data_IF_044798372685
#
_entry.id   IF_044798372685
#
_cell.length_a   1.000
_cell.length_b   1.000
_cell.length_c   1.000
_cell.angle_alpha   90.00
_cell.angle_beta   90.00
_cell.angle_gamma   90.00
#
_symmetry.space_group_name_H-M   'P 1'
#
loop_
_entity.id
_entity.type
_entity.pdbx_description
1 polymer ?
#
# COMPACT_ATOMS: atom_id res chain seq x y z
N UNK A 1 6.53 4.10 -34.34
CA UNK A 1 5.57 3.94 -35.27
C UNK A 1 4.63 5.10 -34.75
N UNK A 2 3.71 5.39 -36.18
CA UNK A 2 3.12 6.67 -35.91
C UNK A 2 1.35 6.35 -36.21
N UNK A 3 0.27 6.58 -34.78
CA UNK A 3 -0.78 6.45 -34.40
C UNK A 3 -1.23 7.41 -34.29
N UNK A 4 -3.07 7.55 -34.63
CA UNK A 4 -3.56 8.90 -34.66
C UNK A 4 -4.62 8.64 -33.49
N UNK A 5 -4.36 9.84 -31.99
CA UNK A 5 -5.69 9.92 -31.29
C UNK A 5 -6.35 10.51 -31.54
N UNK A 6 -7.65 10.51 -31.43
CA UNK A 6 -8.57 12.01 -31.74
C UNK A 6 -8.43 13.06 -32.97
N UNK A 7 -7.97 12.34 -33.78
CA UNK A 7 -7.44 12.68 -35.10
C UNK A 7 -6.35 13.65 -35.05
N UNK A 8 -5.38 13.67 -34.09
CA UNK A 8 -3.89 14.26 -34.01
C UNK A 8 -2.97 13.23 -34.22
N UNK A 9 -2.18 13.25 -34.43
CA UNK A 9 -1.05 12.48 -35.00
C UNK A 9 0.49 12.32 -33.70
N UNK A 10 0.60 11.02 -33.17
CA UNK A 10 1.41 10.53 -32.01
C UNK A 10 2.19 9.53 -32.72
N UNK A 11 3.54 9.97 -31.82
CA UNK A 11 4.63 8.62 -32.18
C UNK A 11 4.64 8.05 -31.16
N UNK A 12 4.65 6.39 -31.03
CA UNK A 12 4.64 5.72 -30.43
C UNK A 12 6.03 4.36 -30.19
N UNK A 13 6.28 4.38 -29.15
CA UNK A 13 7.66 3.52 -29.20
C UNK A 13 6.85 2.07 -29.36
N UNK A 14 7.67 1.20 -29.92
CA UNK A 14 7.35 -0.44 -29.97
C UNK A 14 7.21 -0.95 -28.42
N UNK A 15 6.29 -2.06 -28.44
CA UNK A 15 5.78 -2.45 -26.77
C UNK A 15 5.15 -1.67 -26.05
N UNK A 16 4.55 -0.20 -26.61
CA UNK A 16 3.74 0.70 -25.96
C UNK A 16 1.89 0.70 -25.72
N UNK A 17 1.52 0.43 -24.96
CA UNK A 17 0.34 0.83 -25.21
C UNK A 17 -0.65 2.05 -25.29
N UNK A 18 -1.79 1.59 -25.65
CA UNK A 18 -2.79 2.64 -26.07
C UNK A 18 -2.46 3.49 -25.02
N UNK A 19 -2.79 3.30 -23.91
CA UNK A 19 -2.81 4.12 -22.66
C UNK A 19 -1.38 4.73 -22.42
N UNK A 20 -0.03 3.56 -22.51
CA UNK A 20 1.06 4.31 -21.87
C UNK A 20 1.38 5.49 -23.39
N UNK A 21 0.73 5.78 -24.27
CA UNK A 21 1.08 6.94 -25.55
C UNK A 21 0.23 7.72 -24.94
N UNK A 22 -1.26 7.76 -24.56
CA UNK A 22 -1.96 8.98 -24.19
C UNK A 22 -1.58 9.11 -22.56
N UNK A 23 -1.30 9.02 -21.79
CA UNK A 23 -0.56 9.21 -20.52
C UNK A 23 0.44 10.34 -20.61
N UNK A 24 1.55 9.66 -21.61
CA UNK A 24 2.73 10.77 -21.84
C UNK A 24 2.16 11.89 -22.96
N UNK A 25 0.90 11.74 -23.62
CA UNK A 25 0.71 13.32 -24.18
C UNK A 25 -0.28 13.88 -23.41
N UNK A 26 -0.59 13.48 -22.14
CA UNK A 26 -1.46 14.20 -21.33
C UNK A 26 -2.87 13.52 -21.79
N UNK A 27 -3.07 12.78 -22.32
CA UNK A 27 -4.57 12.77 -22.93
C UNK A 27 -5.02 12.07 -22.45
N UNK A 28 -6.25 12.48 -21.76
CA UNK A 28 -7.04 11.70 -20.49
C UNK A 28 -7.42 10.43 -20.97
N UNK A 29 -7.30 9.53 -20.94
CA UNK A 29 -8.34 7.97 -20.37
C UNK A 29 -8.15 7.39 -19.20
N UNK A 30 -9.72 7.06 -18.42
CA UNK A 30 -9.74 6.86 -17.31
C UNK A 30 -9.42 5.60 -16.81
N UNK A 31 -8.55 5.05 -16.13
CA UNK A 31 -8.59 4.02 -15.37
C UNK A 31 -8.99 3.32 -14.04
N UNK A 32 -8.76 1.89 -13.51
CA UNK A 32 -8.97 1.46 -12.60
C UNK A 32 -8.17 0.34 -12.27
N UNK A 33 -7.95 -0.68 -13.02
CA UNK A 33 -7.38 -1.50 -13.13
C UNK A 33 -5.64 -1.62 -13.24
N UNK A 34 -6.07 -0.18 -13.77
CA UNK A 34 -4.70 -0.01 -14.45
C UNK A 34 -2.98 0.21 -13.79
N UNK A 35 -2.07 0.12 -13.47
CA UNK A 35 -1.21 0.53 -12.55
C UNK A 35 0.27 1.31 -13.53
N UNK A 36 0.48 2.43 -13.46
CA UNK A 36 2.08 2.29 -14.11
C UNK A 36 3.07 1.14 -14.00
N UNK A 37 3.77 0.64 -13.21
CA UNK A 37 4.13 -0.36 -12.95
C UNK A 37 4.03 -1.63 -13.55
N UNK A 38 2.68 -1.85 -13.77
CA UNK A 38 2.04 -2.98 -13.88
C UNK A 38 1.35 -2.72 -15.17
N UNK A 39 2.11 -2.30 -16.57
CA UNK A 39 1.44 -2.30 -18.02
C UNK A 39 2.30 -2.81 -18.44
N UNK A 40 2.04 -4.04 -19.44
CA UNK A 40 0.38 -3.89 -19.99
C UNK A 40 -0.58 -4.82 -19.16
N UNK A 41 -1.42 -4.14 -18.52
CA UNK A 41 -2.70 -4.53 -17.83
C UNK A 41 -3.55 -5.30 -18.63
N UNK A 42 -3.82 -6.62 -17.43
CA UNK A 42 -5.28 -7.20 -17.81
C UNK A 42 -6.81 -6.74 -18.36
N UNK A 43 -6.68 -5.78 -18.48
CA UNK A 43 -7.79 -4.72 -18.82
C UNK A 43 -9.56 -4.93 -18.24
N UNK A 44 -9.36 -5.74 -17.00
CA UNK A 44 -10.74 -6.42 -16.11
C UNK A 44 -11.51 -5.34 -16.00
N UNK A 45 -11.39 -4.25 -15.47
CA UNK A 45 -12.11 -2.87 -15.15
C UNK A 45 -12.97 -2.32 -16.06
N UNK A 46 -12.20 -2.32 -17.62
CA UNK A 46 -12.84 -2.15 -18.78
C UNK A 46 -12.96 -0.48 -18.88
N UNK A 47 -12.77 0.55 -17.83
CA UNK A 47 -13.09 2.19 -17.62
C UNK A 47 -12.13 2.50 -19.07
N UNK A 48 -10.72 1.91 -19.30
CA UNK A 48 -10.01 2.45 -20.35
C UNK A 48 -10.23 2.20 -21.51
N UNK A 49 -11.88 1.41 -22.26
CA UNK A 49 -11.77 1.42 -23.50
C UNK A 49 -11.77 2.66 -24.20
N UNK A 50 -11.76 2.55 -25.66
CA UNK A 50 -11.31 3.16 -26.73
C UNK A 50 -11.61 2.26 -28.01
N UNK A 51 -12.48 3.26 -28.62
CA UNK A 51 -12.77 2.37 -30.48
C UNK A 51 -11.60 2.69 -31.38
N UNK A 52 -11.32 2.03 -32.41
CA UNK A 52 -10.23 1.60 -32.85
C UNK A 52 -10.66 1.53 -33.88
N UNK A 53 -9.78 1.77 -35.53
CA UNK A 53 -10.46 1.39 -36.67
C UNK A 53 -9.58 0.08 -37.09
N UNK A 54 -9.50 -0.95 -36.23
CA UNK A 54 -8.75 -2.26 -36.06
C UNK A 54 -9.42 -3.08 -35.48
N UNK A 55 -10.80 -2.83 -34.55
CA UNK A 55 -11.25 -3.85 -33.79
C UNK A 55 -12.95 -3.40 -34.06
N UNK A 56 -13.53 -4.49 -34.70
CA UNK A 56 -15.56 -4.39 -34.76
C UNK A 56 -15.54 -3.36 -32.92
N UNK A 57 -15.23 -4.20 -31.90
CA UNK A 57 -15.56 -3.72 -30.42
C UNK A 57 -14.98 -2.73 -29.94
N UNK A 58 -15.28 -2.09 -28.63
CA UNK A 58 -14.58 -1.30 -27.85
C UNK A 58 -13.19 -2.48 -27.48
N UNK A 59 -12.21 -1.79 -27.37
CA UNK A 59 -10.61 -2.53 -27.08
C UNK A 59 -10.15 -1.39 -25.68
N UNK A 60 -9.32 -2.23 -24.71
CA UNK A 60 -8.99 -1.56 -23.65
C UNK A 60 -7.59 -0.93 -23.62
N UNK A 61 -7.76 0.17 -23.70
CA UNK A 61 -6.20 0.58 -24.02
C UNK A 61 -5.09 0.19 -23.45
N UNK A 62 -5.74 0.07 -22.19
CA UNK A 62 -4.29 -0.74 -21.20
C UNK A 62 -3.29 -1.98 -21.85
N UNK A 63 -4.15 -2.60 -22.32
CA UNK A 63 -3.78 -3.61 -23.23
C UNK A 63 -2.89 -3.86 -24.41
N UNK A 64 -4.14 -3.16 -25.23
CA UNK A 64 -3.95 -2.69 -26.68
C UNK A 64 -2.10 -2.22 -27.10
N UNK A 65 -1.49 -2.79 -27.63
CA UNK A 65 -0.29 -1.94 -28.42
C UNK A 65 -0.64 -1.54 -29.12
N UNK A 66 -0.07 -0.08 -28.89
CA UNK A 66 0.03 1.04 -30.55
C UNK A 66 0.83 -0.19 -31.28
N UNK A 67 0.04 0.22 -33.13
CA UNK A 67 1.21 -0.58 -34.13
C UNK A 67 0.78 0.97 -35.02
N UNK A 68 1.51 1.09 -35.97
CA UNK A 68 1.55 1.83 -37.13
C UNK A 68 0.07 1.57 -38.01
N UNK A 69 -0.40 2.96 -37.85
CA UNK A 69 -1.41 3.22 -38.59
C UNK A 69 -2.94 2.94 -37.98
N UNK A 70 -2.88 3.08 -36.57
CA UNK A 70 -3.39 2.68 -35.50
C UNK A 70 -4.16 4.26 -35.26
N UNK A 71 -5.71 3.99 -35.57
CA UNK A 71 -6.62 5.29 -34.99
C UNK A 71 -7.24 5.11 -34.04
N UNK A 72 -7.49 5.60 -32.94
CA UNK A 72 -8.05 5.78 -32.11
C UNK A 72 -9.02 6.81 -31.62
N UNK A 73 -9.86 6.48 -31.02
CA UNK A 73 -10.73 7.56 -30.86
C UNK A 73 -11.09 7.44 -28.79
N UNK A 74 -11.26 8.18 -27.83
CA UNK A 74 -11.45 8.27 -26.56
C UNK A 74 -12.78 8.37 -25.52
N UNK A 75 -13.69 8.92 -26.90
CA UNK A 75 -15.04 10.12 -26.61
C UNK A 75 -16.14 9.61 -27.23
N UNK A 76 -16.36 8.40 -27.84
CA UNK A 76 -17.49 8.46 -28.52
C UNK A 76 -18.26 8.11 -27.76
N UNK A 77 -19.85 8.69 -28.24
CA UNK A 77 -20.73 8.04 -27.64
C UNK A 77 -20.80 6.92 -26.68
N UNK A 78 -20.46 5.97 -27.77
CA UNK A 78 -20.25 4.20 -27.40
C UNK A 78 -19.26 3.90 -26.58
N UNK A 79 -18.68 4.53 -26.37
CA UNK A 79 -17.17 4.57 -25.63
C UNK A 79 -18.01 4.97 -24.18
N UNK A 80 -18.42 6.27 -23.76
CA UNK A 80 -18.80 7.35 -23.14
C UNK A 80 -20.03 6.19 -22.15
N UNK A 81 -20.75 5.68 -22.86
CA UNK A 81 -21.96 5.01 -22.34
C UNK A 81 -21.83 3.66 -21.96
N UNK A 82 -20.10 2.87 -22.55
CA UNK A 82 -20.00 1.41 -21.70
C UNK A 82 -19.18 2.05 -20.54
N UNK A 83 -18.27 2.58 -20.55
CA UNK A 83 -17.48 3.24 -19.11
C UNK A 83 -18.45 3.34 -17.80
N UNK A 84 -19.33 4.07 -18.21
CA UNK A 84 -20.60 4.84 -17.14
C UNK A 84 -21.45 3.30 -16.91
N UNK A 85 -21.64 2.33 -17.68
CA UNK A 85 -22.06 0.97 -17.53
C UNK A 85 -21.16 0.05 -16.64
N UNK A 86 -19.87 -0.18 -17.15
CA UNK A 86 -19.07 -0.84 -16.11
C UNK A 86 -18.65 -0.06 -14.86
N UNK A 87 -18.70 0.96 -14.72
CA UNK A 87 -18.63 1.82 -13.74
C UNK A 87 -20.02 1.62 -12.29
N UNK A 88 -21.01 1.53 -12.80
CA UNK A 88 -22.31 1.06 -12.40
C UNK A 88 -22.06 -0.62 -11.61
N UNK A 89 -21.95 -1.26 -12.71
CA UNK A 89 -21.26 -2.75 -12.30
C UNK A 89 -20.39 -2.72 -10.98
N UNK A 90 -19.36 -1.89 -11.03
CA UNK A 90 -17.87 -2.23 -10.51
C UNK A 90 -18.63 -1.60 -8.67
N UNK A 91 -19.18 -1.03 -8.90
CA UNK A 91 -19.88 -0.19 -7.96
C UNK A 91 -21.02 -1.29 -7.25
N UNK A 92 -21.58 -1.97 -7.82
CA UNK A 92 -22.55 -2.98 -7.83
C UNK A 92 -22.02 -4.36 -6.73
N UNK A 93 -20.61 -4.57 -6.98
CA UNK A 93 -19.26 -5.34 -6.45
C UNK A 93 -18.69 -4.60 -5.16
N UNK A 94 -19.11 -3.45 -4.70
CA UNK A 94 -18.39 -2.42 -3.79
C UNK A 94 -19.26 -2.29 -2.71
N UNK A 95 -19.53 -2.21 -1.04
CA UNK A 95 -20.50 -2.03 -0.17
C UNK A 95 -20.54 -0.43 -0.16
N UNK A 96 -19.93 0.68 -0.42
CA UNK A 96 -20.34 1.86 -0.97
C UNK A 96 -20.82 2.53 0.36
N UNK A 97 -19.70 2.31 2.03
CA UNK A 97 -19.98 2.82 3.14
C UNK A 97 -18.73 3.84 3.02
N UNK A 98 -18.85 5.02 2.36
CA UNK A 98 -18.22 6.03 1.71
C UNK A 98 -17.48 6.61 3.35
N UNK A 99 -19.16 7.18 4.11
CA UNK A 99 -18.73 8.22 5.44
C UNK A 99 -17.49 7.53 6.52
N UNK A 100 -17.65 6.22 6.43
CA UNK A 100 -16.63 5.64 7.73
C UNK A 100 -15.35 4.79 6.60
N UNK A 101 -15.09 5.06 5.47
CA UNK A 101 -14.33 4.45 4.71
C UNK A 101 -13.11 5.33 4.86
N UNK A 102 -11.48 4.54 5.39
CA UNK A 102 -10.49 4.76 5.43
C UNK A 102 -10.00 5.64 4.04
N UNK A 103 -10.72 5.47 3.22
CA UNK A 103 -10.04 5.88 1.71
C UNK A 103 -10.91 7.12 1.13
N UNK A 104 -11.92 7.76 2.13
CA UNK A 104 -12.70 8.72 1.87
C UNK A 104 -11.82 10.29 1.09
N UNK A 105 -12.48 10.71 0.08
CA UNK A 105 -11.99 12.03 -0.26
C UNK A 105 -10.61 11.44 -1.70
N UNK A 106 -10.03 10.19 -1.62
CA UNK A 106 -9.13 9.92 -2.25
C UNK A 106 -9.11 8.53 -2.83
N UNK A 107 -10.22 8.08 -2.78
CA UNK A 107 -10.68 6.52 -3.58
C UNK A 107 -10.62 7.18 -4.99
N UNK A 108 -10.11 6.12 -5.87
CA UNK A 108 -10.13 6.43 -7.51
C UNK A 108 -11.22 5.87 -8.20
N UNK A 109 -12.28 4.75 -7.40
CA UNK A 109 -13.55 4.88 -7.68
C UNK A 109 -14.25 5.98 -7.96
N UNK A 110 -14.25 6.24 -6.63
CA UNK A 110 -15.28 7.73 -5.81
C UNK A 110 -14.50 8.78 -6.77
N UNK A 111 -13.52 9.28 -7.35
CA UNK A 111 -13.45 10.05 -8.05
C UNK A 111 -13.98 9.68 -9.31
N UNK A 112 -14.04 8.75 -10.06
CA UNK A 112 -14.70 8.34 -11.07
C UNK A 112 -16.27 8.15 -11.23
N UNK A 113 -16.96 7.84 -10.30
CA UNK A 113 -18.38 8.07 -9.97
C UNK A 113 -18.88 9.74 -10.12
N UNK A 114 -18.10 10.31 -9.41
CA UNK A 114 -18.12 11.93 -9.97
C UNK A 114 -17.92 12.49 -10.83
N UNK A 115 -17.08 11.91 -11.78
CA UNK A 115 -16.47 12.53 -13.54
C UNK A 115 -17.50 11.78 -14.02
N UNK A 116 -18.25 10.78 -14.04
CA UNK A 116 -19.48 10.34 -14.63
C UNK A 116 -20.62 10.45 -14.38
N UNK A 117 -20.73 11.16 -13.12
CA UNK A 117 -22.50 11.32 -12.59
C UNK A 117 -22.82 10.40 -12.31
N UNK A 118 -22.76 9.65 -11.43
CA UNK A 118 -23.27 8.31 -11.06
C UNK A 118 -23.97 8.44 -10.08
N UNK A 119 -25.58 9.05 -10.16
CA UNK A 119 -26.40 9.43 -9.21
C UNK A 119 -27.32 8.17 -8.52
N UNK A 120 -27.86 7.56 -9.04
CA UNK A 120 -28.30 6.16 -9.47
C UNK A 120 -27.48 5.02 -9.42
N UNK A 121 -27.45 3.87 -8.54
CA UNK A 121 -27.14 2.55 -8.96
C UNK A 121 -27.47 1.57 -9.13
N UNK A 122 -27.77 1.56 -10.64
CA UNK A 122 -28.50 0.72 -11.01
C UNK A 122 -28.97 -0.80 -11.20
N UNK A 123 -27.32 -1.44 -10.67
CA UNK A 123 -27.43 -2.62 -10.49
C UNK A 123 -27.12 -3.07 -9.18
N UNK A 124 -27.35 -1.94 -8.32
CA UNK A 124 -27.31 -2.60 -6.53
C UNK A 124 -28.65 -2.81 -6.22
N UNK A 125 -28.86 -4.17 -5.79
CA UNK A 125 -29.92 -4.09 -6.06
C UNK A 125 -30.31 -3.15 -4.25
N UNK A 126 -31.76 -2.92 -3.93
CA UNK A 126 -32.09 -2.09 -2.70
C UNK A 126 -32.34 -3.19 -1.78
N UNK A 127 -31.69 -2.42 -0.81
CA UNK A 127 -31.83 -3.65 0.08
C UNK A 127 -33.13 -3.98 0.92
N UNK A 128 -33.98 -2.96 1.05
CA UNK A 128 -35.18 -3.03 1.23
C UNK A 128 -36.33 -4.16 0.45
N UNK A 129 -35.72 -4.31 -0.53
CA UNK A 129 -36.51 -5.36 -1.84
C UNK A 129 -35.61 -6.70 -1.97
N UNK A 130 -34.86 -6.89 -0.12
CA UNK A 130 -34.21 -8.55 -0.49
C UNK A 130 -34.81 -8.91 1.04
N UNK A 131 -35.40 -10.22 0.67
CA UNK A 131 -35.91 -10.63 2.24
C UNK A 131 -35.24 -11.93 2.61
N UNK A 132 -34.54 -12.62 1.77
CA UNK A 132 -33.91 -13.54 2.16
C UNK A 132 -32.42 -13.75 2.48
N UNK A 133 -31.90 -14.60 3.11
CA UNK A 133 -30.33 -14.41 3.44
C UNK A 133 -29.70 -14.76 1.93
N UNK A 134 -30.58 -15.61 1.07
CA UNK A 134 -29.38 -15.70 -0.64
C UNK A 134 -29.33 -14.51 -1.15
N UNK A 135 -30.67 -14.03 -1.27
CA UNK A 135 -30.98 -12.25 -1.79
C UNK A 135 -29.75 -11.00 -1.41
N UNK A 136 -29.49 -11.41 -0.04
CA UNK A 136 -29.10 -10.22 0.90
C UNK A 136 -27.46 -10.88 0.75
N UNK A 137 -27.08 -11.80 0.22
CA UNK A 137 -25.40 -12.28 0.06
C UNK A 137 -25.04 -11.62 -2.22
N UNK A 138 -26.21 -10.74 -2.31
CA UNK A 138 -26.14 -10.30 -3.30
C UNK A 138 -25.12 -8.62 -3.04
N UNK A 139 -25.34 -8.21 -2.04
CA UNK A 139 -24.74 -7.13 -1.47
C UNK A 139 -23.11 -7.61 -0.61
N UNK A 140 -22.40 -7.44 -1.28
CA UNK A 140 -21.26 -7.25 -1.03
C UNK A 140 -20.56 -6.56 0.40
N UNK A 141 -21.74 -6.04 0.87
CA UNK A 141 -21.52 -5.80 2.72
C UNK A 141 -22.24 -6.70 3.22
N UNK A 142 -22.83 -7.84 2.84
CA UNK A 142 -23.51 -9.02 3.85
C UNK A 142 -23.17 -10.19 3.11
N UNK A 143 -21.75 -10.09 2.35
CA UNK A 143 -21.72 -11.18 1.47
C UNK A 143 -21.09 -12.33 2.52
N UNK A 144 -21.19 -13.56 2.92
CA UNK A 144 -20.75 -14.85 3.77
C UNK A 144 -19.32 -14.84 3.71
N UNK A 145 -18.82 -14.90 2.31
CA UNK A 145 -17.16 -15.13 2.50
C UNK A 145 -16.24 -13.77 2.45
N UNK A 146 -17.02 -12.77 3.44
CA UNK A 146 -16.25 -11.45 3.29
C UNK A 146 -14.94 -11.74 3.91
N UNK A 147 -13.72 -10.99 3.38
CA UNK A 147 -12.59 -11.43 3.81
C UNK A 147 -12.04 -10.62 4.92
N UNK A 148 -12.55 -10.49 6.37
CA UNK A 148 -11.58 -9.67 7.02
C UNK A 148 -10.61 -10.28 7.69
N UNK A 149 -9.28 -9.21 7.65
CA UNK A 149 -8.15 -9.40 8.05
C UNK A 149 -7.68 -8.12 8.81
N UNK A 150 -8.20 -8.20 10.15
CA UNK A 150 -7.53 -7.36 10.96
C UNK A 150 -6.40 -7.98 12.32
N UNK A 151 -6.25 -9.28 12.45
CA UNK A 151 -5.58 -9.73 13.20
C UNK A 151 -3.68 -9.75 12.91
N UNK A 152 -3.67 -9.39 11.67
CA UNK A 152 -2.36 -8.95 11.17
C UNK A 152 -2.06 -8.08 11.59
N UNK A 153 -0.45 -7.78 12.14
CA UNK A 153 -0.01 -5.94 12.34
C UNK A 153 0.32 -5.15 11.78
N UNK A 154 0.34 -5.14 10.55
CA UNK A 154 0.77 -4.23 9.22
C UNK A 154 -0.34 -4.00 7.81
N UNK A 155 -1.02 -4.85 7.72
CA UNK A 155 -2.35 -4.85 6.49
C UNK A 155 -3.61 -4.99 7.52
N UNK A 156 -4.82 -3.82 6.72
CA UNK A 156 -5.95 -4.52 7.21
C UNK A 156 -6.62 -5.03 5.98
N UNK A 157 -7.77 -5.75 5.86
CA UNK A 157 -8.51 -6.42 4.73
C UNK A 157 -9.87 -6.39 4.55
N UNK A 158 -10.40 -5.80 3.91
CA UNK A 158 -12.13 -5.74 4.19
C UNK A 158 -12.15 -5.75 2.41
N UNK A 159 -12.70 -7.40 2.50
CA UNK A 159 -12.94 -7.35 0.99
C UNK A 159 -14.16 -7.00 0.71
N UNK A 160 -15.08 -6.11 1.35
CA UNK A 160 -16.57 -5.44 1.17
C UNK A 160 -15.99 -4.28 0.07
N UNK A 161 -14.89 -3.61 0.10
CA UNK A 161 -14.59 -3.12 -0.64
C UNK A 161 -13.47 -2.98 -1.83
N UNK A 162 -13.77 -4.16 -2.07
CA UNK A 162 -12.74 -4.81 -3.39
C UNK A 162 -13.70 -5.20 -4.62
N UNK A 163 -13.24 -3.94 -5.48
CA UNK A 163 -13.58 -4.62 -6.97
C UNK A 163 -12.61 -5.07 -7.87
N UNK A 164 -12.24 -6.32 -7.15
CA UNK A 164 -11.55 -7.13 -8.22
C UNK A 164 -10.38 -6.78 -9.41
N UNK A 165 -9.87 -5.51 -8.94
CA UNK A 165 -9.26 -4.92 -10.12
C UNK A 165 -7.77 -6.01 -10.31
N UNK A 166 -7.70 -6.64 -9.07
CA UNK A 166 -6.03 -7.80 -9.60
C UNK A 166 -4.89 -6.63 -9.59
N UNK A 167 -4.82 -5.22 -9.21
CA UNK A 167 -3.74 -4.73 -8.86
C UNK A 167 -2.56 -5.25 -7.42
N UNK A 168 -3.61 -5.76 -6.44
CA UNK A 168 -2.58 -6.39 -5.57
C UNK A 168 -2.11 -7.40 -5.26
N UNK A 169 -3.12 -8.40 -6.47
CA UNK A 169 -2.14 -9.97 -6.92
C UNK A 169 -0.90 -9.51 -7.94
N UNK A 170 -0.85 -8.87 -9.11
CA UNK A 170 -0.10 -8.51 -9.93
C UNK A 170 1.20 -8.21 -8.97
N UNK A 171 0.76 -7.27 -8.43
CA UNK A 171 1.84 -6.74 -7.69
C UNK A 171 3.25 -7.40 -7.00
N UNK A 172 2.25 -8.27 -6.40
CA UNK A 172 2.91 -9.56 -5.32
C UNK A 172 3.68 -10.34 -6.30
N UNK A 173 3.03 -10.46 -7.15
CA UNK A 173 3.29 -11.82 -8.12
C UNK A 173 4.48 -11.14 -9.02
N UNK A 174 4.04 -9.99 -9.43
CA UNK A 174 4.99 -9.93 -10.94
C UNK A 174 6.32 -8.96 -10.27
N UNK A 175 6.35 -8.15 -8.83
CA UNK A 175 6.95 -7.09 -8.41
C UNK A 175 7.74 -7.76 -7.13
N UNK A 176 6.93 -8.49 -6.54
CA UNK A 176 7.94 -8.67 -5.09
C UNK A 176 7.77 -10.71 -5.34
N UNK A 177 7.42 -11.02 -6.35
CA UNK A 177 7.75 -12.58 -6.63
C UNK A 177 7.07 -13.40 -5.16
N UNK A 178 6.21 -12.88 -4.05
CA UNK A 178 6.05 -13.80 -3.11
C UNK A 178 4.24 -14.29 -3.30
N UNK A 179 3.63 -14.01 -4.40
CA UNK A 179 2.39 -14.56 -4.66
C UNK A 179 1.35 -14.53 -3.69
N UNK A 180 1.38 -14.04 -2.60
CA UNK A 180 0.57 -14.04 -1.05
C UNK A 180 -1.03 -13.73 -1.56
N UNK A 181 -1.78 -13.19 -2.79
CA UNK A 181 -2.55 -13.30 -2.73
C UNK A 181 -3.23 -14.05 -4.72
N UNK A 182 -4.21 -14.54 -4.75
CA UNK A 182 -4.87 -14.85 -5.99
C UNK A 182 -6.66 -14.73 -6.41
N UNK A 183 -7.08 -15.22 -7.05
CA UNK A 183 -8.80 -15.05 -7.26
C UNK A 183 -9.21 -16.60 -6.98
N UNK A 184 -10.16 -16.23 -5.83
CA UNK A 184 -10.62 -17.35 -4.94
C UNK A 184 -12.13 -17.63 -6.21
N UNK A 185 -13.08 -18.36 -5.32
CA UNK A 185 -13.78 -18.94 -5.83
C UNK A 185 -14.40 -17.81 -8.09
N UNK A 186 -15.91 -18.58 -8.16
CA UNK A 186 -15.96 -17.77 -8.92
C UNK A 186 -17.25 -17.47 -9.55
N UNK A 187 -17.32 -16.71 -10.73
CA UNK A 187 -19.16 -15.89 -10.61
C UNK A 187 -19.03 -14.26 -10.06
N UNK A 188 -20.16 -14.39 -9.36
CA UNK A 188 -20.85 -13.58 -8.64
C UNK A 188 -20.04 -13.77 -7.08
N UNK A 189 -18.85 -14.81 -6.65
CA UNK A 189 -18.61 -15.54 -5.23
C UNK A 189 -16.86 -14.39 -5.62
N UNK A 190 -16.62 -14.59 -6.81
CA UNK A 190 -15.13 -13.92 -7.05
C UNK A 190 -14.27 -13.28 -6.15
N UNK A 191 -13.13 -13.83 -5.34
CA UNK A 191 -13.03 -12.36 -4.71
C UNK A 191 -11.63 -13.01 -4.72
N UNK A 192 -10.53 -11.42 -4.11
CA UNK A 192 -9.08 -11.73 -3.82
C UNK A 192 -8.91 -11.90 -2.31
N UNK A 193 -8.46 -13.24 -2.19
CA UNK A 193 -7.83 -14.07 -1.39
C UNK A 193 -6.42 -14.69 -1.16
N UNK A 194 -6.30 -14.90 0.08
CA UNK A 194 -5.32 -15.69 0.20
C UNK A 194 -5.59 -17.04 -0.44
N UNK A 195 -4.63 -18.05 -0.77
CA UNK A 195 -4.75 -19.60 -0.74
C UNK A 195 -5.75 -20.15 0.48
N UNK A 196 -6.28 -20.66 0.23
CA UNK A 196 -7.74 -21.60 1.40
C UNK A 196 -8.28 -20.47 2.04
N UNK A 197 -8.24 -19.59 1.60
CA UNK A 197 -8.68 -18.00 2.63
C UNK A 197 -8.34 -18.26 4.42
N UNK A 198 -7.30 -18.62 4.10
CA UNK A 198 -5.83 -18.29 5.34
C UNK A 198 -5.66 -17.36 5.67
N UNK A 199 -5.37 -16.94 7.25
CA UNK A 199 -4.70 -15.49 7.92
C UNK A 199 -3.53 -15.28 6.76
N UNK A 200 -3.45 -14.34 6.55
CA UNK A 200 -2.30 -13.40 5.74
C UNK A 200 -1.00 -13.61 5.99
N UNK A 201 -0.42 -14.93 5.68
CA UNK A 201 1.39 -14.85 6.53
C UNK A 201 2.44 -14.70 5.34
N UNK A 202 2.28 -13.30 5.05
CA UNK A 202 3.51 -13.11 3.39
C UNK A 202 4.75 -11.66 4.33
N UNK A 203 5.62 -11.53 3.70
CA UNK A 203 6.44 -10.64 4.55
C UNK A 203 5.87 -8.98 4.45
N UNK A 204 4.65 -9.18 4.70
CA UNK A 204 4.47 -7.66 4.88
C UNK A 204 4.50 -6.01 4.67
N UNK A 205 5.53 -6.38 3.08
CA UNK A 205 5.65 -5.26 2.47
C UNK A 205 5.11 -4.19 2.23
N UNK A 206 3.39 -4.03 2.14
CA UNK A 206 2.71 -3.52 1.72
C UNK A 206 1.82 -2.62 0.45
N UNK A 207 2.85 -3.55 -0.60
CA UNK A 207 2.54 -2.92 -2.02
C UNK A 207 1.66 -3.29 -2.71
N UNK A 208 0.67 -4.15 -1.86
CA UNK A 208 -0.80 -4.57 -1.99
C UNK A 208 -1.46 -3.35 -1.50
N UNK A 209 -1.12 -2.62 -1.04
CA UNK A 209 -1.85 -1.75 0.04
C UNK A 209 -1.80 -0.73 -1.03
N UNK A 210 -0.33 -0.38 -1.13
CA UNK A 210 -0.40 1.29 -1.62
C UNK A 210 -0.61 1.43 -3.39
N UNK A 211 -1.03 -0.20 -3.84
CA UNK A 211 -1.62 -0.07 -5.17
C UNK A 211 -3.40 -0.41 -5.07
N UNK A 212 -3.93 -0.33 -3.97
CA UNK A 212 -5.06 -0.38 -3.90
C UNK A 212 -5.89 0.72 -4.55
N UNK A 213 -7.15 0.59 -5.32
CA UNK A 213 -7.80 2.01 -5.62
C UNK A 213 -9.05 2.25 -5.11
N UNK A 214 -9.24 1.42 -3.79
CA UNK A 214 -10.33 1.60 -2.81
C UNK A 214 -9.62 1.31 -1.83
N UNK A 215 -10.40 1.02 -0.31
CA UNK A 215 -10.05 0.40 0.85
C UNK A 215 -9.88 -1.05 0.98
N UNK A 216 -10.25 -1.64 -0.04
CA UNK A 216 -10.17 -3.47 0.23
C UNK A 216 -9.06 -3.60 0.66
N UNK A 217 -7.97 -3.35 0.57
CA UNK A 217 -6.43 -3.72 1.35
C UNK A 217 -5.69 -1.96 1.88
N UNK A 218 -5.55 -1.83 3.42
CA UNK A 218 -4.94 -0.67 3.95
C UNK A 218 -4.35 -1.03 4.98
N UNK A 219 -3.03 -0.29 5.56
CA UNK A 219 -2.54 -0.09 6.50
C UNK A 219 -3.00 -0.88 7.51
N UNK A 220 -2.94 -1.22 8.55
CA UNK A 220 -3.51 -0.98 10.09
C UNK A 220 -3.00 0.02 10.68
N UNK A 221 -4.12 0.90 11.65
CA UNK A 221 -4.05 2.01 11.77
C UNK A 221 -3.91 1.68 13.36
N UNK A 222 -3.15 2.71 14.00
CA UNK A 222 -2.49 2.40 15.26
C UNK A 222 -2.79 3.81 15.84
N UNK A 223 -3.62 4.90 14.98
CA UNK A 223 -3.81 6.47 15.58
C UNK A 223 -4.10 6.33 16.70
N UNK A 224 -5.15 5.98 16.82
CA UNK A 224 -6.32 4.97 18.37
C UNK A 224 -5.71 5.44 19.47
N UNK A 225 -4.47 4.41 19.12
CA UNK A 225 -3.30 3.96 20.28
C UNK A 225 -2.57 4.59 20.62
N UNK A 226 -2.00 5.50 19.82
CA UNK A 226 -1.32 6.67 20.20
C UNK A 226 -2.08 7.83 20.57
N UNK A 227 -3.15 8.14 20.26
CA UNK A 227 -4.25 9.36 20.93
C UNK A 227 -4.52 9.06 22.64
N UNK A 228 -4.68 7.42 22.83
CA UNK A 228 -4.65 6.96 24.43
C UNK A 228 -3.29 7.41 24.57
N UNK A 229 -2.59 7.38 24.20
CA UNK A 229 -0.94 7.42 24.90
C UNK A 229 -0.57 8.99 24.97
N UNK A 230 -1.00 9.67 24.10
CA UNK A 230 -1.06 11.28 24.36
C UNK A 230 -1.46 11.63 25.89
N UNK A 231 -3.24 11.14 25.25
CA UNK A 231 -3.79 11.46 26.94
C UNK A 231 -3.21 10.93 28.06
N UNK A 232 -2.38 10.06 28.58
CA UNK A 232 -2.06 9.53 29.47
C UNK A 232 -1.22 10.52 30.45
N UNK A 233 -1.59 11.10 31.09
CA UNK A 233 -0.34 12.29 31.98
C UNK A 233 0.46 11.21 32.57
N UNK A 234 0.67 9.77 32.59
CA UNK A 234 1.59 9.03 33.38
C UNK A 234 2.93 9.07 32.53
N UNK A 235 2.60 8.76 30.91
CA UNK A 235 3.47 8.29 30.23
C UNK A 235 3.94 9.55 29.41
N UNK A 236 5.42 9.46 28.98
CA UNK A 236 6.27 10.10 28.10
C UNK A 236 6.34 9.89 26.65
N UNK A 237 5.44 10.41 25.86
CA UNK A 237 5.35 10.00 24.24
C UNK A 237 6.85 10.50 23.68
N UNK A 238 7.62 9.61 23.26
CA UNK A 238 8.75 9.63 22.68
C UNK A 238 8.32 9.44 21.36
N UNK A 239 8.48 10.49 20.14
CA UNK A 239 8.75 9.60 18.59
C UNK A 239 9.69 9.70 17.75
N UNK A 240 10.56 8.92 16.82
CA UNK A 240 10.91 8.51 16.34
C UNK A 240 10.43 8.67 14.64
N UNK A 241 11.28 9.84 14.33
CA UNK A 241 10.56 9.85 12.59
C UNK A 241 11.96 9.49 11.39
N UNK A 242 11.01 8.51 10.92
CA UNK A 242 12.23 7.61 9.66
C UNK A 242 12.93 9.05 8.54
N UNK A 243 13.95 8.64 8.01
CA UNK A 243 14.17 9.63 7.12
C UNK A 243 13.25 9.95 5.62
N UNK A 244 12.79 9.31 5.34
CA UNK A 244 11.55 9.48 4.08
C UNK A 244 10.57 9.99 4.35
N UNK A 245 9.82 10.29 5.33
CA UNK A 245 8.82 10.88 6.19
C UNK A 245 9.21 12.38 6.06
N UNK A 246 10.05 12.88 6.07
CA UNK A 246 10.73 14.51 5.91
C UNK A 246 10.38 15.04 4.40
N UNK A 247 10.29 13.99 3.66
CA UNK A 247 10.12 14.51 2.09
C UNK A 247 8.68 14.19 1.86
N UNK A 248 8.11 12.75 2.02
CA UNK A 248 6.76 12.10 1.57
C UNK A 248 5.52 12.82 2.72
N UNK A 249 5.93 13.33 3.53
CA UNK A 249 4.50 13.57 4.48
C UNK A 249 3.95 15.09 4.04
N UNK A 250 4.69 15.70 3.19
CA UNK A 250 4.40 17.29 3.14
C UNK A 250 3.00 17.28 1.51
N UNK A 251 3.49 15.67 0.88
CA UNK A 251 2.45 15.57 -0.26
C UNK A 251 0.97 15.55 0.26
N UNK A 252 0.78 15.19 1.53
CA UNK A 252 -0.55 15.18 2.18
C UNK A 252 -1.50 16.35 2.80
N UNK A 253 -0.34 17.44 2.32
CA UNK A 253 -1.01 18.74 2.50
C UNK A 253 -0.89 19.80 1.42
N UNK A 254 -0.68 18.92 -0.31
CA UNK A 254 -0.72 19.66 -1.11
C UNK A 254 0.34 19.75 -1.91
N UNK A 255 1.23 19.50 -0.75
CA UNK A 255 3.08 20.06 -1.37
C UNK A 255 3.56 19.21 -2.74
N UNK A 256 4.93 19.87 -3.69
CA UNK A 256 4.82 19.01 -4.45
C UNK A 256 6.04 17.79 -3.88
N UNK A 257 5.93 16.56 -4.71
CA UNK A 257 7.04 15.48 -4.20
C UNK A 257 8.27 15.67 -3.64
N UNK A 258 8.76 14.93 -2.69
CA UNK A 258 10.03 15.59 -2.52
C UNK A 258 10.23 16.55 -1.90
N UNK A 259 9.47 17.59 -1.57
CA UNK A 259 9.53 18.87 -0.72
C UNK A 259 10.18 18.57 0.72
N UNK A 260 11.47 19.18 1.25
CA UNK A 260 11.33 18.93 2.72
C UNK A 260 10.54 19.30 3.47
N UNK A 261 10.44 18.69 4.72
CA UNK A 261 9.53 19.38 5.76
C UNK A 261 10.20 18.76 7.09
N UNK A 262 10.74 18.55 7.31
CA UNK A 262 11.27 18.25 8.62
C UNK A 262 10.69 19.21 9.93
N UNK A 263 11.70 20.90 10.24
CA UNK A 263 10.90 21.28 11.35
C UNK A 263 9.40 21.76 11.09
N UNK A 264 8.69 21.58 10.21
CA UNK A 264 7.10 21.96 10.35
C UNK A 264 6.79 20.32 11.19
N UNK A 265 7.19 19.43 10.39
CA UNK A 265 6.97 17.85 10.83
C UNK A 265 7.13 17.81 12.41
N UNK A 266 8.02 18.70 13.00
CA UNK A 266 8.85 18.20 14.65
C UNK A 266 8.27 18.99 14.83
N UNK A 267 7.73 20.18 15.00
CA UNK A 267 6.85 21.34 15.14
C UNK A 267 5.31 20.63 15.38
N UNK A 268 4.78 20.27 14.07
CA UNK A 268 3.03 19.46 14.39
C UNK A 268 3.25 18.38 15.78
N UNK A 269 4.01 17.81 15.47
CA UNK A 269 4.38 16.59 16.85
C UNK A 269 4.26 16.88 18.15
N UNK A 270 4.44 18.06 18.38
CA UNK A 270 5.16 18.94 19.84
C UNK A 270 3.73 19.40 20.24
N UNK A 271 3.37 20.00 18.85
CA UNK A 271 1.55 20.71 19.10
C UNK A 271 0.86 19.63 19.17
N UNK A 272 0.65 18.52 18.78
CA UNK A 272 0.23 17.02 19.05
C UNK A 272 0.61 16.78 20.83
N UNK A 273 1.25 16.87 21.56
CA UNK A 273 1.33 16.81 22.90
C UNK A 273 3.15 15.51 23.10
N UNK A 274 4.02 15.60 21.88
CA UNK A 274 4.32 14.60 22.01
C UNK A 274 6.32 15.22 22.94
N UNK A 275 6.33 14.83 23.67
CA UNK A 275 7.16 15.35 24.90
C UNK A 275 8.61 15.48 24.14
N UNK A 276 8.97 14.40 23.15
CA UNK A 276 10.44 14.29 22.31
C UNK A 276 10.52 13.91 21.27
N UNK A 277 10.69 14.58 20.07
CA UNK A 277 11.04 13.95 18.79
C UNK A 277 12.66 13.64 18.72
N UNK A 278 12.82 12.24 18.10
CA UNK A 278 14.30 11.70 17.71
C UNK A 278 14.30 11.92 16.42
N UNK A 279 15.93 11.43 15.77
CA UNK A 279 15.30 11.09 14.44
C UNK A 279 16.36 9.97 14.36
N UNK A 280 15.41 8.97 13.58
CA UNK A 280 16.05 7.46 13.35
C UNK A 280 17.23 8.04 12.06
N UNK A 281 17.41 8.82 12.02
CA UNK A 281 18.72 9.12 10.90
C UNK A 281 20.14 8.32 11.90
N UNK A 282 19.55 8.95 13.26
CA UNK A 282 21.15 8.34 14.38
C UNK A 282 21.37 6.93 14.37
N UNK A 283 19.89 6.40 14.51
CA UNK A 283 19.67 4.87 14.19
C UNK A 283 20.32 4.40 13.02
N UNK A 284 20.60 5.16 11.91
CA UNK A 284 21.10 4.61 10.86
C UNK A 284 22.27 4.80 10.70
N UNK A 285 22.85 6.26 11.31
CA UNK A 285 24.62 6.08 11.50
C UNK A 285 25.15 4.86 12.49
N UNK A 286 24.14 4.45 13.11
CA UNK A 286 24.32 3.79 14.51
C UNK A 286 24.08 2.21 13.81
N UNK A 287 23.48 1.88 13.00
CA UNK A 287 23.22 0.07 12.02
C UNK A 287 24.80 0.39 11.24
N UNK A 288 25.06 1.65 10.24
CA UNK A 288 26.27 1.64 9.96
C UNK A 288 27.04 1.18 10.32
N UNK A 289 27.56 2.11 11.76
CA UNK A 289 29.00 1.31 12.30
C UNK A 289 28.96 0.15 12.76
N UNK A 290 28.14 -0.51 13.30
CA UNK A 290 28.26 -1.41 13.37
C UNK A 290 27.89 -3.09 12.20
N UNK A 291 27.56 -2.53 11.23
CA UNK A 291 26.98 -3.24 10.13
C UNK A 291 28.82 -2.83 9.15
N UNK A 292 28.70 -2.01 9.17
CA UNK A 292 30.55 -2.16 8.68
C UNK A 292 31.94 -2.38 9.26
N UNK A 293 31.41 -2.63 10.68
CA UNK A 293 32.33 -3.30 11.48
C UNK A 293 32.13 -4.76 11.28
N UNK A 294 30.97 -4.92 11.79
CA UNK A 294 30.56 -6.91 11.17
C UNK A 294 31.21 -6.95 9.67
N UNK A 295 30.83 -6.40 8.63
CA UNK A 295 31.68 -6.44 7.40
C UNK A 295 33.03 -6.71 7.01
N UNK A 296 33.75 -5.61 7.65
CA UNK A 296 35.32 -5.90 7.98
C UNK A 296 35.92 -7.10 8.76
N UNK A 297 35.06 -7.19 9.96
CA UNK A 297 35.42 -8.51 10.65
C UNK A 297 35.12 -10.09 9.70
N UNK A 298 34.18 -10.16 8.92
CA UNK A 298 33.85 -11.05 8.06
C UNK A 298 35.06 -11.49 6.78
N UNK A 299 35.34 -10.18 6.75
CA UNK A 299 36.12 -10.46 5.56
C UNK A 299 37.86 -10.87 5.93
N UNK A 300 38.47 -10.15 7.35
CA UNK A 300 39.29 -10.21 7.80
C UNK A 300 39.18 -12.21 8.41
N UNK A 301 38.89 -12.63 9.27
CA UNK A 301 38.08 -13.76 9.44
C UNK A 301 37.57 -15.32 8.58
N UNK A 302 37.68 -14.43 7.27
CA UNK A 302 37.05 -15.70 6.18
C UNK A 302 35.46 -15.77 6.55
N UNK A 303 34.91 -15.25 6.92
CA UNK A 303 33.55 -15.26 7.68
C UNK A 303 32.37 -15.54 5.92
N UNK A 304 31.34 -15.75 6.53
CA UNK A 304 29.97 -15.74 5.10
C UNK A 304 29.77 -14.70 4.98
N UNK A 305 30.13 -14.94 3.61
CA UNK A 305 30.14 -13.72 2.35
C UNK A 305 29.26 -14.42 1.03
N UNK A 306 28.68 -13.75 0.86
CA UNK A 306 27.90 -12.08 0.70
C UNK A 306 26.99 -11.98 1.77
N UNK A 307 27.71 -10.35 2.78
CA UNK A 307 27.10 -9.87 3.66
C UNK A 307 25.39 -9.48 3.32
N UNK A 308 24.70 -10.28 3.39
CA UNK A 308 23.36 -8.87 3.39
C UNK A 308 22.86 -7.97 4.50
N UNK A 309 22.07 -7.09 4.19
CA UNK A 309 21.52 -5.84 5.23
C UNK A 309 20.43 -6.72 5.83
N UNK A 310 20.26 -6.26 7.19
CA UNK A 310 19.12 -6.80 7.79
C UNK A 310 17.74 -5.69 8.25
N UNK A 311 18.08 -4.25 7.89
CA UNK A 311 17.81 -3.03 7.88
C UNK A 311 16.16 -3.47 7.36
N UNK A 312 15.90 -4.02 6.71
CA UNK A 312 14.41 -4.18 6.21
C UNK A 312 13.77 -5.34 6.57
N UNK A 313 12.70 -5.36 7.34
CA UNK A 313 11.60 -6.66 8.02
C UNK A 313 11.10 -7.50 6.80
N UNK A 314 10.64 -6.77 6.07
CA UNK A 314 10.37 -7.95 4.75
C UNK A 314 11.09 -8.01 3.74
N UNK A 315 12.48 -7.58 3.49
CA UNK A 315 13.45 -8.67 3.02
C UNK A 315 13.84 -10.03 4.21
N UNK A 316 13.88 -9.43 5.67
CA UNK A 316 14.27 -10.51 6.68
C UNK A 316 13.40 -11.86 6.48
N UNK A 317 12.69 -11.34 6.51
CA UNK A 317 11.00 -12.53 6.37
C UNK A 317 11.39 -12.78 5.17
N UNK A 318 11.67 -12.25 4.09
CA UNK A 318 11.31 -12.70 2.73
C UNK A 318 12.92 -14.02 2.83
N UNK A 319 13.75 -13.91 3.40
CA UNK A 319 14.87 -14.67 3.34
C UNK A 319 15.01 -16.10 4.54
N UNK A 320 13.90 -15.32 5.33
CA UNK A 320 13.86 -16.73 6.47
C UNK A 320 12.76 -17.37 6.12
N UNK A 321 11.21 -17.10 5.45
CA UNK A 321 10.84 -17.98 4.44
C UNK A 321 10.63 -18.51 3.42
N UNK A 322 11.67 -17.81 2.51
CA UNK A 322 11.88 -19.02 0.92
C UNK A 322 13.21 -19.34 0.64
N UNK A 323 14.34 -18.51 1.62
CA UNK A 323 15.66 -18.80 1.45
C UNK A 323 16.51 -18.60 2.78
N UNK A 324 16.15 -19.56 3.94
CA UNK A 324 16.72 -19.93 5.13
C UNK A 324 18.39 -20.42 5.13
N UNK A 325 18.57 -20.86 3.94
CA UNK A 325 19.95 -21.30 3.68
C UNK A 325 20.98 -19.92 3.95
N UNK A 326 20.31 -18.79 3.80
CA UNK A 326 21.00 -17.43 3.60
C UNK A 326 20.15 -16.50 4.74
N UNK A 327 20.25 -17.15 6.20
CA UNK A 327 19.94 -16.29 7.36
C UNK A 327 21.22 -15.99 7.49
N UNK A 328 22.58 -16.98 7.76
CA UNK A 328 23.75 -16.46 8.22
C UNK A 328 24.36 -15.25 7.45
N UNK A 329 23.68 -14.97 6.06
CA UNK A 329 24.29 -14.04 5.49
C UNK A 329 23.83 -12.66 5.70
N UNK A 330 22.61 -12.94 6.74
CA UNK A 330 21.80 -11.35 6.98
C UNK A 330 23.21 -10.71 8.12
N UNK A 331 23.06 -9.32 8.01
CA UNK A 331 24.31 -8.80 9.12
C UNK A 331 23.41 -9.05 10.53
N UNK A 332 23.96 -9.27 11.61
CA UNK A 332 23.47 -9.57 13.30
C UNK A 332 22.99 -8.08 13.66
N UNK A 333 23.30 -6.74 12.64
CA UNK A 333 22.78 -5.22 13.25
C UNK A 333 21.00 -5.67 13.23
N UNK A 334 20.50 -4.79 14.08
CA UNK A 334 19.19 -4.56 14.49
C UNK A 334 19.27 -3.08 13.12
N UNK A 335 17.49 -3.43 12.84
CA UNK A 335 16.92 -1.93 11.92
C UNK A 335 17.56 -0.45 12.58
N UNK A 336 17.51 0.50 11.59
CA UNK A 336 17.69 1.89 12.24
C UNK A 336 16.53 2.13 13.60
N UNK A 337 15.12 1.73 12.93
CA UNK A 337 13.97 1.93 14.27
C UNK A 337 14.57 0.93 15.09
N UNK A 338 15.20 -0.31 15.28
CA UNK A 338 15.35 -0.98 16.47
C UNK A 338 16.70 -0.77 16.76
N UNK A 339 17.73 -0.50 16.56
CA UNK A 339 18.72 0.49 17.20
C UNK A 339 18.68 1.73 17.89
N UNK A 340 18.07 2.79 17.62
CA UNK A 340 17.52 3.97 18.02
C UNK A 340 16.41 3.53 19.33
N UNK A 341 15.35 2.98 19.22
CA UNK A 341 14.37 2.83 20.43
C UNK A 341 15.05 2.13 21.52
N UNK A 342 15.44 1.27 21.85
CA UNK A 342 16.40 0.19 23.03
C UNK A 342 17.63 1.93 23.65
N UNK A 343 17.87 2.54 22.60
CA UNK A 343 18.70 3.13 23.46
C UNK A 343 18.25 4.41 23.70
N UNK A 344 17.01 4.82 23.62
CA UNK A 344 15.98 6.08 24.40
C UNK A 344 15.65 5.26 25.15
N UNK A 345 14.89 3.95 25.12
CA UNK A 345 14.78 3.58 26.77
C UNK A 345 15.82 2.68 27.71
N UNK A 346 17.17 3.18 27.17
CA UNK A 346 18.09 2.68 28.52
C UNK A 346 19.45 3.44 28.33
N UNK A 347 20.10 4.09 27.45
CA UNK A 347 21.04 4.90 27.63
C UNK A 347 20.17 6.60 27.80
N UNK A 348 19.68 7.10 26.91
CA UNK A 348 18.96 8.35 27.29
C UNK A 348 17.91 8.19 28.38
N UNK A 349 17.00 7.45 28.69
CA UNK A 349 15.95 7.36 29.84
C UNK A 349 17.64 7.66 31.49
N UNK A 350 18.39 6.68 31.43
CA UNK A 350 19.58 6.58 32.54
C UNK A 350 20.32 8.34 32.39
N UNK A 351 20.19 8.78 31.11
CA UNK A 351 20.86 9.71 31.55
C UNK A 351 20.08 11.40 31.92
N UNK A 352 18.83 11.28 31.49
CA UNK A 352 17.59 11.89 31.82
C UNK A 352 17.02 11.35 33.36
N UNK A 353 17.46 10.74 33.84
CA UNK A 353 17.24 9.95 35.02
C UNK A 353 15.80 9.56 35.20
N UNK A 354 14.81 9.37 34.00
CA UNK A 354 13.64 8.71 33.51
C UNK A 354 13.46 7.56 33.70
N UNK A 355 12.28 7.37 34.16
CA UNK A 355 12.03 5.62 34.54
C UNK A 355 12.00 5.05 32.84
N UNK A 356 12.05 3.85 32.29
CA UNK A 356 11.72 3.63 30.99
C UNK A 356 10.55 2.99 30.70
N UNK A 357 9.78 2.75 32.07
CA UNK A 357 8.38 1.74 31.92
C UNK A 357 7.08 3.64 31.79
N UNK A 358 8.27 4.62 32.16
CA UNK A 358 7.02 5.45 31.62
C UNK A 358 7.24 5.99 30.21
N UNK A 359 7.99 5.64 29.76
CA UNK A 359 8.38 5.90 28.05
C UNK A 359 7.18 5.37 27.01
N UNK A 360 6.27 5.82 25.77
CA UNK A 360 6.02 5.13 24.90
C UNK A 360 6.99 5.68 23.99
N UNK A 361 7.66 4.73 23.13
CA UNK A 361 8.20 4.73 22.18
C UNK A 361 7.93 4.73 20.89
N UNK A 362 6.89 5.60 19.92
CA UNK A 362 6.72 5.69 19.01
C UNK A 362 7.79 5.89 18.00
N UNK A 363 7.21 5.25 16.83
CA UNK A 363 7.84 5.49 15.55
C UNK A 363 7.04 5.55 14.20
N UNK A 364 7.77 7.02 13.07
CA UNK A 364 6.70 7.25 12.42
C UNK A 364 7.43 6.83 11.04
N UNK A 365 7.22 5.61 10.23
CA UNK A 365 7.72 5.16 9.31
C UNK A 365 6.51 5.06 7.63
N UNK A 366 7.26 5.02 6.79
CA UNK A 366 6.87 5.17 5.41
C UNK A 366 6.82 3.42 5.39
N UNK A 367 6.44 2.41 6.18
CA UNK A 367 6.82 1.41 6.22
C UNK A 367 6.02 0.39 7.10
N UNK A 368 4.77 -0.20 6.71
CA UNK A 368 3.87 -1.41 7.53
C UNK A 368 4.38 -2.33 7.74
N UNK A 369 5.70 -2.67 7.54
CA UNK A 369 6.28 -4.06 7.94
C UNK A 369 7.10 -3.54 9.20
N UNK A 370 7.70 -2.59 9.81
CA UNK A 370 8.05 -1.61 11.03
C UNK A 370 6.78 -2.13 11.82
N UNK A 371 5.65 -2.54 11.83
CA UNK A 371 5.01 -2.66 12.65
C UNK A 371 5.46 -4.28 13.11
N UNK A 372 5.07 -4.74 12.53
CA UNK A 372 5.36 -6.33 12.37
C UNK A 372 6.75 -6.23 13.05
N UNK A 373 8.00 -5.88 12.51
CA UNK A 373 9.16 -5.91 13.45
C UNK A 373 9.13 -4.90 15.05
N UNK A 374 8.15 -4.37 14.93
CA UNK A 374 8.03 -3.59 16.33
C UNK A 374 7.66 -4.79 17.14
N UNK A 375 6.87 -5.75 16.90
CA UNK A 375 6.52 -7.08 17.83
C UNK A 375 7.21 -8.31 17.82
N UNK A 376 8.21 -8.24 17.34
CA UNK A 376 9.24 -9.38 17.47
C UNK A 376 9.70 -9.74 18.52
N UNK A 377 9.65 -10.69 19.70
CA UNK A 377 9.61 -10.74 20.96
C UNK A 377 11.55 -10.50 20.97
N UNK A 378 11.66 -11.68 20.09
CA UNK A 378 13.72 -11.91 19.97
C UNK A 378 14.59 -10.33 19.56
N UNK A 379 13.59 -9.11 18.93
CA UNK A 379 14.41 -8.15 18.97
C UNK A 379 14.44 -7.35 20.14
N UNK A 380 13.85 -7.29 21.29
CA UNK A 380 13.51 -6.75 22.19
C UNK A 380 14.69 -6.14 22.89
N UNK A 381 15.69 -5.41 23.36
CA UNK A 381 17.04 -5.05 24.31
C UNK A 381 16.76 -5.40 25.73
N UNK A 382 15.94 -5.21 25.97
CA UNK A 382 15.20 -4.93 27.59
C UNK A 382 14.23 -5.41 28.37
N UNK A 383 13.73 -5.23 29.35
CA UNK A 383 12.30 -5.59 29.62
C UNK A 383 11.19 -5.39 29.18
N UNK A 384 11.11 -3.71 28.51
CA UNK A 384 9.84 -3.53 27.84
C UNK A 384 10.35 -3.39 26.28
N UNK A 385 9.02 -3.45 25.28
CA UNK A 385 9.33 -3.23 24.21
C UNK A 385 10.13 -2.53 23.54
N UNK A 386 10.97 -2.32 22.43
CA UNK A 386 11.49 -1.72 22.20
C UNK A 386 10.86 -0.44 21.83
N UNK A 387 10.26 -0.53 20.53
CA UNK A 387 8.97 0.17 20.15
C UNK A 387 7.59 0.06 20.38
N UNK A 388 6.76 0.94 21.04
CA UNK A 388 5.86 -0.05 21.37
C UNK A 388 4.33 0.46 20.43
N UNK A 389 4.47 1.79 19.15
CA UNK A 389 3.55 1.75 18.50
C UNK A 389 4.38 2.37 17.53
N UNK A 390 4.21 2.08 16.24
CA UNK A 390 4.48 2.39 14.44
C UNK A 390 3.28 3.37 13.98
N UNK A 391 3.30 4.59 13.66
CA UNK A 391 2.34 4.85 12.47
C UNK A 391 3.19 5.21 11.27
N UNK A 392 2.31 5.56 10.03
CA UNK A 392 2.69 5.52 8.72
C UNK A 392 2.49 6.91 7.83
#
# INVERSE_FOLDING_TARGET
MRIKINGKIYNANEGETILSVCKRNKIRVPTLCAHPDLLPSEGVCRMCLVETNQAKGLVPACAQMACEGLEVFTETEKVNKARKINLELLWADHAGKCVSCKRNGRCELQDLAQIYDINEFRFVPRRKELESPDELDLLKDNWEHTAFDEKNASISRDSQYCIECRRCVRICRDMQTVEAYGMNYRSSKTNVGTPYEIPLDCIFCGQCSAVCPTAAITEKDDAAEFEKALADPKKMVIVQTAPSVRFTFSEEFGEKSGTFWEGKLVASLRELGCDKVFDTVLGADLTIIEEAHELIHRIKHKGILPMFTSCCPSWVLYVEKYYPEFIPNLSSCKSPQQMLAPLIKTYWAEREKIDPAQIISVSIMPCISKKYEAQRKEINAGKYMDVDIVLT
#
